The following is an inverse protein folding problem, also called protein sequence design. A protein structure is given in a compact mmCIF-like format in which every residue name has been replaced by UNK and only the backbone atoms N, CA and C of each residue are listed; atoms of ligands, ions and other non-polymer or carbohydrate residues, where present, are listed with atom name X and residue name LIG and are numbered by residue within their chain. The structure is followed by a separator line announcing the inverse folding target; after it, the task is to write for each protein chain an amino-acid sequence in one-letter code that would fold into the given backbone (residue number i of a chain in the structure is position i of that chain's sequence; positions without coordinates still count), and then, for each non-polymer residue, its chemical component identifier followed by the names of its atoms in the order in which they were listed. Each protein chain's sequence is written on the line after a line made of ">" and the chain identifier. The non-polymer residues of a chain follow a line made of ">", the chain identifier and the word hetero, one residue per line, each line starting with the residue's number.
data_IF_761260348362
#
_entry.id   IF_761260348362
#
_cell.length_a   1.000
_cell.length_b   1.000
_cell.length_c   1.000
_cell.angle_alpha   90.00
_cell.angle_beta   90.00
_cell.angle_gamma   90.00
#
_symmetry.space_group_name_H-M   'P 1'
#
loop_
_entity.id
_entity.type
_entity.pdbx_description
1 polymer ?
#
# COMPACT_ATOMS: atom_id res chain seq x y z
N UNK A 1 16.98 -10.63 -17.24
CA UNK A 1 17.35 -9.16 -17.39
C UNK A 1 15.77 -8.74 -17.59
N UNK A 2 15.64 -7.65 -17.04
CA UNK A 2 13.92 -7.38 -16.94
C UNK A 2 13.41 -7.37 -18.84
N UNK A 3 12.20 -7.51 -18.97
CA UNK A 3 11.68 -7.02 -20.67
C UNK A 3 11.38 -5.96 -20.46
N UNK A 4 11.77 -5.23 -19.81
CA UNK A 4 11.75 -3.22 -20.10
C UNK A 4 12.76 -2.59 -19.33
N UNK A 5 13.51 -1.92 -19.91
CA UNK A 5 14.02 -0.57 -19.68
C UNK A 5 13.49 0.35 -18.71
N UNK A 6 13.28 0.73 -17.31
CA UNK A 6 12.46 1.51 -17.02
C UNK A 6 13.39 2.72 -16.38
N UNK A 7 12.98 4.26 -16.21
CA UNK A 7 14.15 4.96 -14.87
C UNK A 7 13.12 5.73 -14.19
N UNK A 8 13.42 5.49 -12.94
CA UNK A 8 13.01 5.96 -12.14
C UNK A 8 12.59 7.90 -12.28
N UNK A 9 11.78 8.47 -12.34
CA UNK A 9 12.14 9.94 -12.60
C UNK A 9 11.73 10.88 -10.93
N UNK A 10 10.66 10.18 -10.69
CA UNK A 10 10.44 10.95 -9.39
C UNK A 10 10.43 9.97 -8.32
N UNK A 11 10.35 9.85 -7.39
CA UNK A 11 10.31 8.89 -6.29
C UNK A 11 9.11 9.00 -5.53
N UNK A 12 8.41 10.63 -5.46
CA UNK A 12 7.18 10.58 -4.91
C UNK A 12 7.36 10.66 -3.37
N UNK A 13 6.16 10.44 -2.47
CA UNK A 13 6.31 11.21 -1.01
C UNK A 13 5.43 9.69 -0.08
N UNK A 14 6.00 9.69 0.70
CA UNK A 14 5.75 8.82 1.72
C UNK A 14 4.41 9.63 2.64
N UNK A 15 3.30 9.56 2.11
CA UNK A 15 2.06 10.41 2.83
C UNK A 15 1.73 9.05 3.82
N UNK A 16 1.73 9.54 5.37
CA UNK A 16 1.74 9.09 6.55
C UNK A 16 0.13 8.20 6.52
N UNK A 17 -0.76 8.90 6.06
CA UNK A 17 -1.95 7.90 6.74
C UNK A 17 -2.66 7.03 5.27
N UNK A 18 -1.76 7.04 4.08
CA UNK A 18 -1.99 6.43 3.06
C UNK A 18 -1.07 5.32 3.51
N UNK A 19 0.41 5.34 3.88
CA UNK A 19 1.42 4.38 4.03
C UNK A 19 1.46 3.59 5.15
N UNK A 20 0.51 4.21 6.66
CA UNK A 20 0.87 4.11 7.71
C UNK A 20 -0.79 3.71 8.20
N UNK A 21 -1.68 4.43 7.56
CA UNK A 21 -2.96 3.99 8.47
C UNK A 21 -3.44 2.87 8.15
N UNK A 22 -4.86 2.35 7.77
CA UNK A 22 -6.10 1.50 8.06
C UNK A 22 -5.47 0.60 6.63
N UNK A 23 -5.57 1.60 5.54
CA UNK A 23 -5.48 0.96 4.10
C UNK A 23 -3.90 0.85 3.97
N UNK A 24 -3.33 0.98 4.54
CA UNK A 24 -1.91 0.84 4.58
C UNK A 24 -1.24 -0.50 3.61
N UNK A 25 -2.09 -1.49 3.93
CA UNK A 25 -1.48 -2.83 2.46
C UNK A 25 -1.89 -2.49 1.04
N UNK A 26 -2.58 -1.61 0.57
CA UNK A 26 -2.60 -1.37 -0.97
C UNK A 26 -1.55 -0.43 -1.49
N UNK A 27 -0.98 0.34 -0.37
CA UNK A 27 0.16 1.12 -1.02
C UNK A 27 1.93 0.57 -0.92
N UNK A 28 1.68 -0.83 -0.49
CA UNK A 28 3.27 -1.64 -0.42
C UNK A 28 2.62 -2.56 -1.24
N UNK A 29 4.18 -3.15 -2.14
CA UNK A 29 3.97 -4.09 -3.04
C UNK A 29 5.05 -5.29 -2.22
N UNK A 30 4.56 -6.31 -2.31
CA UNK A 30 5.74 -7.45 -1.76
C UNK A 30 6.21 -8.09 -2.92
N UNK A 31 7.68 -7.94 -2.75
CA UNK A 31 8.58 -8.55 -4.07
C UNK A 31 9.25 -9.79 -3.26
N UNK A 32 9.24 -11.28 -3.52
CA UNK A 32 9.42 -12.37 -3.02
C UNK A 32 11.12 -12.08 -2.84
N UNK A 33 12.03 -12.43 -1.35
CA UNK A 33 13.53 -12.06 -2.04
C UNK A 33 13.62 -13.87 -1.79
N UNK A 34 15.15 -14.37 -1.88
CA UNK A 34 15.62 -15.63 -2.17
C UNK A 34 15.65 -16.30 -0.91
N UNK A 35 15.03 -15.55 0.25
CA UNK A 35 15.34 -16.04 1.12
C UNK A 35 14.08 -16.41 2.12
N UNK A 36 13.15 -16.23 1.42
CA UNK A 36 11.49 -16.85 1.06
C UNK A 36 10.46 -15.44 2.15
N UNK A 37 10.95 -14.14 2.31
CA UNK A 37 10.27 -13.25 2.84
C UNK A 37 10.07 -12.52 2.00
N UNK A 38 8.90 -11.70 2.30
CA UNK A 38 8.41 -10.84 0.96
C UNK A 38 9.30 -9.14 1.66
N UNK A 39 9.81 -8.42 0.83
CA UNK A 39 10.34 -6.99 1.55
C UNK A 39 9.17 -6.34 0.36
N UNK A 40 8.44 -5.61 0.97
CA UNK A 40 6.98 -4.69 1.26
C UNK A 40 8.04 -3.47 0.72
N UNK A 41 7.65 -3.26 -0.45
CA UNK A 41 8.36 -1.45 -1.70
C UNK A 41 7.08 -0.59 -1.29
N UNK A 42 7.23 0.90 -1.24
CA UNK A 42 6.26 1.69 -1.14
C UNK A 42 5.79 2.09 -2.45
N UNK A 43 4.72 2.17 -2.58
CA UNK A 43 3.63 2.74 -3.62
C UNK A 43 3.78 4.19 -3.47
N UNK A 44 4.57 5.19 -3.65
CA UNK A 44 4.29 6.47 -3.32
C UNK A 44 3.28 7.68 -4.27
N UNK A 45 2.72 8.44 -4.48
CA UNK A 45 1.85 9.32 -4.73
C UNK A 45 2.91 10.20 -5.20
N UNK A 46 3.16 10.56 -7.25
CA UNK A 46 3.79 11.48 -7.31
C UNK A 46 5.24 10.71 -7.65
N UNK A 47 5.04 9.65 -7.28
CA UNK A 47 6.29 8.42 -7.98
C UNK A 47 5.74 8.72 -9.29
N UNK A 48 7.10 8.56 -10.27
CA UNK A 48 7.06 8.66 -12.10
C UNK A 48 8.24 7.95 -12.10
N UNK A 49 7.94 6.86 -13.45
CA UNK A 49 9.20 6.16 -14.37
C UNK A 49 8.75 6.61 -15.75
N UNK A 50 9.59 6.17 -16.21
CA UNK A 50 9.84 6.18 -17.95
C UNK A 50 10.31 5.14 -18.26
N UNK A 51 9.50 4.26 -19.47
CA UNK A 51 9.91 3.30 -20.34
C UNK A 51 9.56 3.29 -21.84
N UNK A 52 10.72 3.50 -22.54
CA UNK A 52 10.63 3.28 -24.04
C UNK A 52 10.03 1.79 -24.75
N UNK A 53 9.01 2.14 -25.24
CA UNK A 53 8.99 0.89 -25.65
C UNK A 53 8.37 1.13 -27.26
N UNK A 54 8.73 0.54 -28.19
CA UNK A 54 8.54 0.82 -29.59
C UNK A 54 8.80 2.03 -30.24
N UNK A 55 10.00 2.48 -29.30
CA UNK A 55 11.06 3.95 -29.76
C UNK A 55 9.58 5.10 -29.69
N UNK A 56 8.73 4.76 -28.30
CA UNK A 56 7.91 6.12 -27.58
C UNK A 56 7.94 5.75 -26.37
N UNK A 57 7.64 6.51 -25.61
CA UNK A 57 8.30 6.83 -24.13
C UNK A 57 6.88 6.59 -23.42
N UNK A 58 6.84 6.63 -22.46
CA UNK A 58 5.45 6.40 -21.60
C UNK A 58 5.99 6.14 -20.15
N UNK A 59 5.35 7.75 -19.65
CA UNK A 59 5.91 8.10 -18.36
C UNK A 59 4.58 7.93 -17.34
N UNK A 60 4.97 6.85 -17.07
CA UNK A 60 3.98 6.28 -15.23
C UNK A 60 3.68 7.38 -14.45
N UNK A 61 2.84 7.74 -13.59
CA UNK A 61 2.12 8.80 -13.03
C UNK A 61 1.30 7.64 -11.24
N UNK A 62 2.23 7.48 -10.48
CA UNK A 62 1.25 6.93 -9.71
C UNK A 62 0.36 8.60 -8.69
N UNK A 63 -0.81 8.40 -8.83
CA UNK A 63 -1.32 9.27 -8.15
C UNK A 63 -2.77 8.53 -6.82
N UNK A 64 -2.99 9.61 -5.90
CA UNK A 64 -4.45 9.27 -5.05
C UNK A 64 -5.19 9.10 -5.86
N UNK A 65 -6.09 8.02 -5.31
CA UNK A 65 -7.40 7.81 -6.11
C UNK A 65 -8.55 7.28 -4.79
N UNK A 66 -8.87 8.12 -3.83
CA UNK A 66 -9.37 7.91 -2.75
C UNK A 66 -8.23 7.00 -1.87
N UNK A 67 -8.56 6.05 -1.53
CA UNK A 67 -7.83 5.27 -0.30
C UNK A 67 -6.63 4.56 -0.82
N UNK A 68 -6.64 4.57 -2.61
CA UNK A 68 -6.04 3.44 -3.23
C UNK A 68 -5.18 4.03 -4.14
N UNK A 69 -3.72 3.75 -4.72
CA UNK A 69 -3.15 4.13 -5.74
C UNK A 69 -3.68 3.88 -7.24
N UNK A 70 -3.87 5.13 -7.77
CA UNK A 70 -4.34 4.91 -8.96
C UNK A 70 -3.16 5.22 -10.42
N UNK A 71 -2.79 4.52 -11.24
CA UNK A 71 -2.33 4.54 -12.28
C UNK A 71 -2.63 5.36 -13.41
N UNK A 72 -1.72 6.29 -13.99
CA UNK A 72 -1.70 7.32 -14.96
C UNK A 72 -0.77 6.99 -16.18
N UNK A 73 -1.12 6.94 -17.15
CA UNK A 73 0.71 7.26 -18.55
C UNK A 73 -0.20 7.99 -19.20
N UNK A 74 1.57 8.41 -19.45
CA UNK A 74 1.50 9.61 -20.50
C UNK A 74 2.37 9.40 -21.19
N UNK A 75 2.23 9.49 -22.85
CA UNK A 75 2.79 9.59 -24.08
C UNK A 75 2.72 10.42 -25.04
N UNK A 76 3.62 11.25 -25.34
CA UNK A 76 3.67 12.44 -25.88
C UNK A 76 2.06 13.21 -25.77
N UNK A 77 1.19 13.48 -26.71
CA UNK A 77 -0.12 13.92 -26.72
C UNK A 77 -1.46 13.54 -25.81
N UNK A 78 -0.75 11.76 -25.45
CA UNK A 78 -1.70 11.06 -25.55
C UNK A 78 -1.86 10.71 -23.68
N UNK A 79 -2.79 10.84 -22.55
CA UNK A 79 -3.25 10.51 -21.61
C UNK A 79 -3.95 9.25 -21.32
N UNK A 80 -4.05 8.65 -20.80
CA UNK A 80 -4.22 7.53 -19.93
C UNK A 80 -5.67 7.67 -19.22
N UNK A 81 -6.90 6.90 -18.71
CA UNK A 81 -7.60 7.38 -17.48
C UNK A 81 -6.69 6.77 -16.59
N UNK A 82 -7.32 7.41 -15.38
CA UNK A 82 -6.67 7.15 -14.37
C UNK A 82 -7.78 5.51 -13.79
N UNK A 83 -6.48 4.31 -14.18
CA UNK A 83 -6.68 3.06 -13.52
C UNK A 83 -6.24 2.60 -12.19
N UNK A 84 -7.10 1.46 -11.85
CA UNK A 84 -7.11 0.52 -10.53
C UNK A 84 -5.91 0.00 -10.66
N UNK A 85 -5.33 -0.28 -12.05
CA UNK A 85 -3.96 -1.20 -11.85
C UNK A 85 -3.09 -0.50 -12.92
N UNK A 86 -1.45 -0.63 -12.95
CA UNK A 86 -0.78 -0.19 -13.72
C UNK A 86 -0.93 -0.92 -15.40
N UNK A 87 -0.75 -1.88 -15.02
CA UNK A 87 -1.39 -3.15 -16.56
C UNK A 87 -2.62 -2.51 -17.90
N UNK A 88 -3.55 -1.88 -16.72
CA UNK A 88 -5.06 -1.59 -17.36
C UNK A 88 -4.31 -0.41 -18.18
N UNK A 89 -3.68 0.95 -17.24
CA UNK A 89 -3.63 2.27 -17.85
C UNK A 89 -2.36 2.39 -18.86
N UNK A 90 -1.18 1.08 -18.81
CA UNK A 90 -0.65 1.17 -19.52
C UNK A 90 -1.00 0.66 -21.46
N UNK A 91 -1.47 -0.55 -20.92
CA UNK A 91 -3.05 -1.25 -22.11
C UNK A 91 -3.48 -0.42 -22.97
N UNK A 92 -3.97 0.47 -21.94
CA UNK A 92 -5.00 1.33 -22.30
C UNK A 92 -4.16 2.39 -23.46
N UNK A 93 -3.37 2.93 -22.63
CA UNK A 93 -2.76 4.10 -23.72
C UNK A 93 -2.06 3.71 -25.11
N UNK A 94 -1.40 2.59 -24.78
CA UNK A 94 -0.41 1.98 -26.02
C UNK A 94 -1.56 1.08 -26.95
N UNK A 95 -2.43 1.22 -26.49
CA UNK A 95 -3.72 1.21 -27.42
C UNK A 95 -4.33 2.27 -28.43
N UNK A 96 -4.05 2.89 -27.82
CA UNK A 96 -4.58 4.55 -28.50
C UNK A 96 -3.50 4.95 -29.61
N UNK A 97 -1.93 4.88 -28.78
CA UNK A 97 -0.95 5.18 -29.87
C UNK A 97 -0.39 4.14 -30.49
N UNK A 98 -1.12 2.80 -30.93
CA UNK A 98 -0.65 1.82 -31.76
C UNK A 98 -1.86 1.06 -32.41
N UNK A 99 -2.99 1.68 -32.26
CA UNK A 99 -4.09 1.21 -32.91
C UNK A 99 -3.98 -1.12 -32.39
N UNK A 100 -3.63 -1.26 -31.29
CA UNK A 100 -2.93 -2.55 -31.44
C UNK A 100 -3.72 -2.95 -29.68
N UNK A 101 -3.86 -4.09 -29.62
CA UNK A 101 -5.00 -4.64 -28.37
C UNK A 101 -3.79 -5.79 -27.08
N UNK A 102 -2.37 -4.76 -27.69
CA UNK A 102 -1.49 -5.43 -26.84
C UNK A 102 -1.38 -5.49 -25.23
N UNK A 103 -1.80 -6.47 -24.87
CA UNK A 103 -1.52 -6.69 -23.37
C UNK A 103 -0.06 -6.20 -22.67
N UNK A 104 0.33 -5.72 -21.40
CA UNK A 104 1.34 -4.76 -21.47
C UNK A 104 1.06 -5.06 -19.43
N UNK A 105 2.50 -5.60 -19.12
CA UNK A 105 2.52 -5.88 -17.72
C UNK A 105 2.96 -4.60 -17.33
N UNK A 106 2.32 -3.97 -16.43
CA UNK A 106 2.40 -2.54 -15.72
C UNK A 106 3.63 -2.34 -14.72
N UNK A 107 3.65 -3.96 -13.94
CA UNK A 107 4.55 -3.72 -12.89
C UNK A 107 6.10 -4.01 -13.39
N UNK A 108 6.09 -4.87 -14.27
CA UNK A 108 6.96 -4.64 -15.34
C UNK A 108 7.52 -3.82 -16.10
N UNK A 109 6.79 -3.15 -16.56
CA UNK A 109 6.90 -1.62 -17.51
C UNK A 109 7.17 -0.51 -16.66
N UNK A 110 6.87 -0.45 -15.66
CA UNK A 110 7.38 0.89 -14.25
C UNK A 110 8.56 0.26 -13.38
N UNK A 111 9.06 -0.90 -13.98
CA UNK A 111 10.23 -1.38 -13.27
C UNK A 111 10.14 -1.67 -11.91
N UNK A 112 9.39 -2.55 -11.43
CA UNK A 112 9.20 -2.80 -9.96
C UNK A 112 9.88 -4.37 -9.85
N UNK A 113 10.21 -4.71 -10.98
CA UNK A 113 11.20 -5.52 -10.99
C UNK A 113 12.83 -5.25 -10.76
N UNK A 114 12.73 -3.99 -11.29
CA UNK A 114 14.65 -3.23 -11.14
C UNK A 114 15.24 -2.99 -9.60
N UNK A 115 16.01 -3.84 -9.41
CA UNK A 115 16.63 -3.22 -8.11
C UNK A 115 17.28 -2.23 -7.66
N UNK A 116 17.14 -1.37 -8.48
CA UNK A 116 18.29 0.02 -8.52
C UNK A 116 16.91 0.88 -8.19
N UNK A 117 15.64 0.63 -8.72
CA UNK A 117 14.70 1.32 -8.84
C UNK A 117 14.03 1.02 -7.34
N UNK A 118 14.10 -0.39 -6.67
CA UNK A 118 13.79 -0.64 -5.38
C UNK A 118 14.81 0.01 -4.19
N UNK A 119 16.02 0.14 -4.31
CA UNK A 119 16.63 0.72 -3.26
C UNK A 119 16.57 2.10 -3.45
N UNK A 120 15.80 2.82 -4.66
CA UNK A 120 16.00 4.04 -4.16
C UNK A 120 14.17 4.56 -3.83
N UNK A 121 13.50 3.65 -3.51
CA UNK A 121 12.03 3.58 -3.25
C UNK A 121 12.01 3.54 -1.94
N UNK A 122 13.30 2.93 -1.56
CA UNK A 122 13.48 2.10 0.19
C UNK A 122 14.12 3.48 0.64
N UNK A 123 15.00 4.51 0.61
CA UNK A 123 16.10 4.98 0.84
C UNK A 123 15.24 5.98 1.97
N UNK A 124 15.88 6.01 2.92
CA UNK A 124 15.66 6.98 4.09
C UNK A 124 13.80 6.55 4.26
N UNK A 125 13.69 5.20 3.92
CA UNK A 125 11.95 4.83 4.98
C UNK A 125 12.74 4.29 6.51
N UNK A 126 12.21 4.82 7.05
CA UNK A 126 12.54 4.74 9.02
C UNK A 126 11.63 3.00 9.36
N UNK A 127 10.17 2.90 8.47
CA UNK A 127 9.87 1.50 8.23
C UNK A 127 9.04 0.74 7.68
N UNK A 128 9.17 -0.57 7.48
CA UNK A 128 8.18 -1.13 6.50
C UNK A 128 7.53 -1.59 7.24
N UNK A 129 6.54 -1.93 6.64
CA UNK A 129 5.37 -2.30 7.14
C UNK A 129 5.38 -4.18 7.07
N UNK A 130 4.80 -4.79 8.16
CA UNK A 130 4.93 -6.42 7.38
C UNK A 130 3.71 -6.96 7.49
N UNK A 131 3.59 -7.84 7.23
CA UNK A 131 1.88 -9.22 7.53
C UNK A 131 2.32 -10.37 7.62
N UNK A 132 1.69 -10.78 8.83
CA UNK A 132 1.66 -12.49 9.16
C UNK A 132 0.16 -12.70 9.44
N UNK A 133 0.05 -14.10 9.36
CA UNK A 133 -1.25 -15.02 10.00
C UNK A 133 -1.02 -15.28 11.49
N UNK A 134 -1.96 -14.95 12.10
CA UNK A 134 -2.51 -15.33 13.49
C UNK A 134 -3.67 -16.31 13.69
N UNK A 135 -3.72 -17.62 13.57
CA UNK A 135 -4.95 -18.12 13.37
C UNK A 135 -5.50 -17.91 11.71
N UNK A 136 -7.17 -17.63 11.37
CA UNK A 136 -7.32 -16.89 10.49
C UNK A 136 -7.58 -15.75 10.13
N UNK A 137 -6.52 -14.96 10.74
CA UNK A 137 -6.47 -13.76 10.39
C UNK A 137 -5.38 -13.25 9.78
N UNK A 138 -5.21 -12.23 8.75
CA UNK A 138 -3.85 -12.05 7.95
C UNK A 138 -3.84 -10.39 8.94
N UNK A 139 -2.86 -10.44 9.34
CA UNK A 139 -2.50 -9.09 10.29
C UNK A 139 -1.38 -7.99 9.37
N UNK A 140 -1.52 -7.03 8.99
CA UNK A 140 -0.69 -5.90 8.73
C UNK A 140 -0.05 -5.26 9.58
N UNK A 141 1.15 -5.18 10.21
CA UNK A 141 1.60 -4.41 11.03
C UNK A 141 2.15 -3.11 10.19
N UNK A 142 1.57 -1.82 10.70
CA UNK A 142 2.04 -0.42 10.37
C UNK A 142 2.35 0.50 10.70
N UNK A 143 2.79 0.10 12.24
CA UNK A 143 3.62 0.99 12.99
C UNK A 143 4.11 0.27 14.17
N UNK A 144 5.04 0.36 15.16
CA UNK A 144 5.74 -0.14 15.94
C UNK A 144 5.81 1.14 17.03
N UNK A 145 5.09 0.73 18.23
CA UNK A 145 5.41 1.65 19.51
C UNK A 145 5.75 0.91 20.45
N UNK A 146 6.47 1.25 21.11
CA UNK A 146 6.89 0.77 22.43
C UNK A 146 6.33 1.55 23.57
N UNK A 147 6.13 1.04 24.91
CA UNK A 147 6.18 1.39 26.05
C UNK A 147 6.43 0.76 27.55
N UNK A 148 6.59 0.77 28.61
CA UNK A 148 6.71 0.47 29.58
C UNK A 148 5.72 -0.32 30.41
N UNK A 149 4.25 -0.36 29.93
CA UNK A 149 3.22 -0.83 29.70
C UNK A 149 2.56 -2.43 29.87
N UNK A 150 2.93 -3.17 30.76
CA UNK A 150 2.80 -4.59 30.98
C UNK A 150 1.23 -4.81 29.96
N UNK A 151 0.26 -3.96 30.83
CA UNK A 151 -0.97 -4.50 29.84
C UNK A 151 -1.12 -4.32 29.17
N UNK A 152 -0.12 -3.07 28.36
CA UNK A 152 -0.52 -3.30 26.55
C UNK A 152 0.59 -4.50 26.18
N UNK A 153 1.14 -5.18 26.56
CA UNK A 153 2.06 -6.36 25.83
C UNK A 153 3.22 -5.21 25.92
N UNK A 154 3.93 -4.41 26.70
CA UNK A 154 4.30 -3.63 26.64
C UNK A 154 4.96 -2.69 24.80
N UNK A 155 3.28 -2.76 24.34
CA UNK A 155 3.44 -1.88 22.91
C UNK A 155 3.01 -0.29 24.15
N UNK A 156 3.00 0.93 22.24
CA UNK A 156 2.71 1.78 22.96
C UNK A 156 2.27 3.03 22.44
N UNK A 157 2.31 4.08 22.37
CA UNK A 157 2.06 4.91 21.34
C UNK A 157 2.87 5.02 19.94
N UNK A 158 2.43 4.24 18.87
CA UNK A 158 3.13 4.08 17.78
C UNK A 158 2.75 3.44 17.33
N UNK A 159 2.48 1.89 17.70
CA UNK A 159 1.82 0.78 16.95
C UNK A 159 0.57 0.99 16.79
N UNK A 160 0.31 0.64 15.42
CA UNK A 160 -0.65 0.53 14.37
C UNK A 160 -0.69 -0.61 13.63
N UNK A 161 -2.12 -1.58 13.88
CA UNK A 161 -2.06 -3.02 13.36
C UNK A 161 -3.76 -2.96 12.35
N UNK A 162 -3.69 -3.44 11.47
CA UNK A 162 -4.53 -3.82 10.61
C UNK A 162 -4.99 -5.19 10.15
N UNK A 163 -6.20 -5.41 9.70
CA UNK A 163 -6.70 -6.79 9.71
C UNK A 163 -8.31 -7.07 9.12
N UNK A 164 -8.55 -7.71 7.84
CA UNK A 164 -9.66 -7.95 7.54
C UNK A 164 -10.66 -8.96 8.24
N UNK A 165 -11.87 -9.01 8.57
CA UNK A 165 -12.96 -9.89 9.36
C UNK A 165 -14.61 -9.56 9.24
N UNK A 166 -15.05 -10.35 9.28
CA UNK A 166 -16.34 -10.29 9.25
C UNK A 166 -16.83 -9.62 10.48
N UNK A 167 -17.53 -8.71 10.18
CA UNK A 167 -18.04 -7.40 11.36
C UNK A 167 -19.70 -8.04 10.92
N UNK A 168 -20.74 -7.24 11.54
CA UNK A 168 -21.90 -7.59 11.11
C UNK A 168 -22.67 -8.27 10.12
N UNK A 169 -22.03 -9.39 9.46
CA UNK A 169 -22.53 -10.01 8.49
C UNK A 169 -21.93 -9.30 7.25
N UNK A 170 -21.08 -7.78 7.16
CA UNK A 170 -20.05 -7.76 6.18
C UNK A 170 -18.84 -7.58 6.26
N UNK A 171 -17.61 -7.19 5.48
CA UNK A 171 -16.42 -7.44 5.40
C UNK A 171 -16.52 -6.54 6.16
N UNK A 172 -15.17 -6.09 6.92
CA UNK A 172 -14.82 -4.88 7.92
C UNK A 172 -13.18 -4.87 7.71
N UNK A 173 -12.70 -3.87 7.79
CA UNK A 173 -11.07 -3.41 8.05
C UNK A 173 -11.14 -2.86 9.62
N UNK A 174 -10.83 -3.65 10.17
CA UNK A 174 -10.34 -3.44 11.75
C UNK A 174 -8.76 -2.87 11.68
N UNK A 175 -8.47 -1.62 12.33
CA UNK A 175 -7.68 -1.24 12.77
C UNK A 175 -7.29 -0.82 14.33
N UNK A 176 -6.34 -1.22 14.92
CA UNK A 176 -6.08 -0.88 15.94
C UNK A 176 -4.76 0.18 16.31
N UNK A 177 -4.90 0.89 17.53
CA UNK A 177 -3.83 1.86 17.43
C UNK A 177 -3.58 2.32 19.11
N UNK A 178 -2.37 2.53 19.65
CA UNK A 178 -2.68 2.68 20.93
C UNK A 178 -1.92 4.09 20.35
N UNK A 179 -2.72 5.05 21.87
CA UNK A 179 -1.85 6.58 21.79
C UNK A 179 -1.13 6.47 23.17
N UNK A 180 -1.57 7.93 24.02
CA UNK A 180 -0.79 7.92 25.32
C UNK A 180 -1.37 7.23 26.57
N UNK A 181 -2.42 6.93 26.30
CA UNK A 181 -3.93 6.60 27.55
C UNK A 181 -4.47 5.83 26.95
N UNK A 182 -5.17 5.59 25.26
CA UNK A 182 -5.72 4.27 24.81
C UNK A 182 -5.54 3.69 23.78
N UNK A 183 -6.14 2.32 24.38
CA UNK A 183 -6.07 1.20 23.15
C UNK A 183 -7.85 1.51 22.68
N UNK A 184 -7.19 1.71 21.10
CA UNK A 184 -8.00 2.49 20.02
C UNK A 184 -8.27 1.03 19.03
N UNK A 185 -9.64 1.00 18.89
CA UNK A 185 -10.14 -0.03 17.87
C UNK A 185 -11.08 0.50 16.68
N UNK A 186 -10.61 0.66 15.45
CA UNK A 186 -11.68 1.70 14.80
C UNK A 186 -12.16 0.68 13.54
N UNK A 187 -13.01 0.86 13.07
CA UNK A 187 -13.59 0.01 12.04
C UNK A 187 -13.93 0.33 10.76
N UNK A 188 -14.05 0.14 9.89
CA UNK A 188 -14.06 0.46 8.54
C UNK A 188 -15.29 -0.27 7.61
N UNK A 189 -15.71 0.19 6.90
CA UNK A 189 -16.97 -0.61 5.63
C UNK A 189 -16.68 0.51 4.49
N UNK A 190 -16.83 -0.23 3.24
CA UNK A 190 -16.69 1.24 2.20
C UNK A 190 -15.72 2.42 2.38
N UNK A 191 -14.48 1.97 2.90
CA UNK A 191 -13.86 3.27 3.03
C UNK A 191 -14.34 4.23 4.23
N UNK A 192 -15.27 3.94 4.91
CA UNK A 192 -15.63 4.49 5.63
C UNK A 192 -15.48 4.29 7.58
N UNK A 193 -15.39 4.95 8.20
CA UNK A 193 -15.05 4.85 9.62
C UNK A 193 -16.94 4.41 10.01
N UNK A 194 -16.76 3.05 10.76
CA UNK A 194 -18.58 2.90 10.92
C UNK A 194 -18.24 2.40 12.35
N UNK A 195 -17.06 2.48 13.31
CA UNK A 195 -17.20 2.47 14.55
C UNK A 195 -15.90 2.72 15.52
N UNK A 196 -15.92 3.30 16.22
CA UNK A 196 -14.84 3.20 17.17
C UNK A 196 -14.93 3.01 18.65
N UNK A 197 -14.08 2.27 19.51
CA UNK A 197 -14.01 1.65 20.63
C UNK A 197 -12.61 1.71 21.15
N UNK A 198 -12.82 2.79 22.63
CA UNK A 198 -11.80 2.78 23.17
C UNK A 198 -11.29 2.69 24.88
N UNK A 199 -10.65 2.10 25.23
CA UNK A 199 -10.10 2.01 26.71
C UNK A 199 -9.30 2.09 27.19
N UNK A 200 -8.53 2.37 28.22
CA UNK A 200 -7.18 2.30 29.14
C UNK A 200 -6.65 0.32 28.27
N UNK A 201 -7.38 -0.35 28.71
CA UNK A 201 -7.04 -1.91 28.83
C UNK A 201 -7.22 -1.88 27.53
N UNK A 202 -6.74 -2.66 26.49
CA UNK A 202 -6.74 -3.46 25.09
C UNK A 202 -7.71 -4.19 24.88
N UNK A 203 -7.63 -5.27 26.02
CA UNK A 203 -8.84 -6.62 26.16
C UNK A 203 -9.96 -6.01 26.25
N UNK A 204 -10.26 -5.00 27.11
CA UNK A 204 -11.62 -4.21 27.54
C UNK A 204 -12.05 -3.75 26.13
N UNK A 205 -11.69 -3.15 25.27
CA UNK A 205 -11.29 -2.83 24.04
C UNK A 205 -11.75 -4.00 23.16
N UNK A 206 -11.51 -5.01 22.86
CA UNK A 206 -11.76 -5.96 22.51
C UNK A 206 -13.09 -6.97 22.73
N UNK A 207 -13.38 -6.59 24.26
CA UNK A 207 -14.36 -7.40 24.84
C UNK A 207 -15.73 -6.24 24.41
N UNK A 208 -15.63 -5.24 24.27
CA UNK A 208 -16.82 -4.61 23.39
C UNK A 208 -17.33 -4.72 21.91
N UNK A 209 -16.43 -5.74 21.53
CA UNK A 209 -16.70 -5.84 20.42
C UNK A 209 -17.35 -7.07 20.13
N UNK A 210 -17.64 -7.94 21.51
CA UNK A 210 -18.66 -9.14 21.51
C UNK A 210 -20.25 -8.96 21.72
N UNK A 211 -20.42 -7.69 22.36
CA UNK A 211 -22.03 -7.49 22.34
C UNK A 211 -22.28 -6.55 21.50
#
# INVERSE_FOLDING_TARGET
>A
MSKYQATLISRGEIISNLHYGPYSKDWWIPRPTDDGDDILYPICPGMKTITTINHRDFIATIVQNGFEPGYLYLSEALQSNICKSSSEAITSIYQQAFLTKTRLDGPLVMGFDDPEIHKNLSFDIYFHPFSFKVGNLYLTISGIGKSNNPDWNYDGRGYQCSFVYNFRKAHALFFQKFSNKDAIIKIYQNFQEINVFCDTNPNMVWEKLAY
#
